data_IF_532464951587
#
_entry.id   IF_532464951587
#
_cell.length_a   1.000
_cell.length_b   1.000
_cell.length_c   1.000
_cell.angle_alpha   90.00
_cell.angle_beta   90.00
_cell.angle_gamma   90.00
#
_symmetry.space_group_name_H-M   'P 1'
#
loop_
_entity.id
_entity.type
_entity.pdbx_description
1 polymer ?
#
# COMPACT_ATOMS: atom_id res chain seq x y z
N UNK A 1 5.20 -19.62 -1.89
CA UNK A 1 3.30 -19.44 -2.12
C UNK A 1 3.16 -17.84 -2.19
N UNK A 2 1.88 -17.59 -2.78
CA UNK A 2 1.66 -16.07 -3.06
C UNK A 2 1.39 -15.47 -1.65
N UNK A 3 2.00 -14.50 -1.46
CA UNK A 3 1.70 -13.39 0.10
C UNK A 3 0.65 -12.52 -0.58
N UNK A 4 0.79 -11.56 -1.60
CA UNK A 4 -0.47 -10.85 -1.75
C UNK A 4 -0.27 -10.06 -3.03
N UNK A 5 -0.66 -9.61 -4.32
CA UNK A 5 -1.03 -9.21 -5.38
C UNK A 5 -1.42 -7.58 -5.25
N UNK A 6 -0.34 -6.70 -6.67
CA UNK A 6 -1.23 -5.28 -6.33
C UNK A 6 -1.44 -5.40 -8.22
N UNK A 7 -2.75 -5.43 -8.12
CA UNK A 7 -3.32 -5.28 -9.72
C UNK A 7 -3.18 -3.89 -10.40
N UNK A 8 -2.74 -3.51 -11.43
CA UNK A 8 -2.87 -2.26 -12.26
C UNK A 8 -4.15 -2.35 -12.49
N UNK A 9 -4.97 -1.54 -12.57
CA UNK A 9 -6.69 -1.52 -12.34
C UNK A 9 -6.58 0.00 -13.07
N UNK A 10 -5.83 1.16 -13.39
CA UNK A 10 -5.85 2.27 -13.76
C UNK A 10 -4.53 2.59 -14.47
N UNK A 11 -4.29 3.26 -15.55
CA UNK A 11 -3.30 3.42 -15.89
C UNK A 11 -3.30 4.53 -17.17
N UNK A 12 -3.06 5.88 -16.89
CA UNK A 12 -2.92 6.83 -17.84
C UNK A 12 -2.45 6.72 -19.28
N UNK A 13 -2.93 7.01 -20.30
CA UNK A 13 -2.58 6.64 -21.78
C UNK A 13 -2.78 5.27 -21.96
N UNK A 14 -3.32 3.87 -21.49
CA UNK A 14 -2.62 2.70 -21.31
C UNK A 14 -4.27 2.02 -21.66
N UNK A 15 -4.44 1.35 -22.35
CA UNK A 15 -5.55 0.29 -22.66
C UNK A 15 -5.50 -1.08 -21.91
N UNK A 16 -5.57 -1.30 -20.51
CA UNK A 16 -5.29 -2.55 -19.78
C UNK A 16 -6.15 -3.77 -19.61
N UNK A 17 -7.32 -3.80 -20.87
CA UNK A 17 -8.14 -4.64 -20.82
C UNK A 17 -7.32 -5.65 -22.60
N UNK A 18 -6.20 -4.87 -23.24
CA UNK A 18 -5.32 -5.73 -23.91
C UNK A 18 -4.19 -6.24 -23.36
N UNK A 19 -3.55 -5.69 -22.14
CA UNK A 19 -2.65 -6.71 -21.29
C UNK A 19 -3.01 -7.64 -20.77
N UNK A 20 -1.98 -9.01 -20.97
CA UNK A 20 -2.64 -10.06 -19.98
C UNK A 20 -2.65 -9.87 -18.41
N UNK A 21 -3.36 -10.30 -17.39
CA UNK A 21 -3.45 -10.23 -16.05
C UNK A 21 -1.98 -9.99 -15.31
N UNK A 22 -1.05 -11.18 -16.37
CA UNK A 22 0.36 -11.38 -15.43
C UNK A 22 1.01 -10.09 -16.34
N UNK A 23 1.41 -9.10 -16.79
CA UNK A 23 1.98 -8.03 -17.05
C UNK A 23 1.48 -6.63 -16.24
N UNK A 24 0.23 -7.09 -15.83
CA UNK A 24 -0.16 -6.10 -14.96
C UNK A 24 -0.46 -6.12 -13.26
N UNK A 25 0.35 -7.11 -13.14
CA UNK A 25 0.01 -7.34 -11.74
C UNK A 25 1.48 -7.75 -11.06
N UNK A 26 1.80 -7.43 -9.94
CA UNK A 26 2.88 -7.17 -9.07
C UNK A 26 2.36 -8.74 -8.12
N UNK A 27 2.89 -9.80 -8.35
CA UNK A 27 2.80 -10.56 -7.31
C UNK A 27 3.88 -10.98 -6.56
N UNK A 28 3.47 -10.45 -4.74
CA UNK A 28 4.51 -11.08 -4.23
C UNK A 28 4.42 -12.13 -3.88
N UNK A 29 5.64 -12.58 -3.42
CA UNK A 29 5.84 -14.67 -3.16
C UNK A 29 6.68 -14.45 -2.30
N UNK A 30 6.62 -15.75 -1.28
CA UNK A 30 7.65 -16.17 0.01
C UNK A 30 8.65 -16.72 -1.06
N UNK A 31 10.07 -16.68 -0.53
CA UNK A 31 11.06 -17.14 -1.71
C UNK A 31 10.89 -18.32 -0.54
N UNK A 32 11.60 -19.44 -1.19
CA UNK A 32 12.50 -20.89 -0.60
C UNK A 32 13.28 -20.73 0.59
N UNK A 33 12.81 -21.35 1.80
CA UNK A 33 13.70 -21.23 3.32
C UNK A 33 13.53 -19.22 3.70
N UNK A 34 12.98 -18.19 2.69
CA UNK A 34 13.05 -17.26 3.77
C UNK A 34 11.75 -17.01 4.26
N UNK A 35 11.84 -15.79 5.06
CA UNK A 35 11.09 -15.02 6.26
C UNK A 35 9.66 -15.19 5.46
N UNK A 36 8.70 -15.77 5.89
CA UNK A 36 7.49 -15.80 5.65
C UNK A 36 6.98 -13.86 4.97
N UNK A 37 7.38 -13.29 6.10
CA UNK A 37 6.50 -11.79 5.92
C UNK A 37 7.24 -11.00 5.10
N UNK A 38 8.25 -11.42 4.23
CA UNK A 38 9.36 -10.06 3.77
C UNK A 38 8.62 -9.09 3.39
N UNK A 39 9.49 -8.19 3.10
CA UNK A 39 8.79 -6.51 2.52
C UNK A 39 8.33 -6.47 1.42
N UNK A 40 7.81 -6.06 0.62
CA UNK A 40 7.39 -5.93 -0.85
C UNK A 40 7.59 -3.88 -0.86
N UNK A 41 9.14 -3.81 -1.44
CA UNK A 41 9.46 -2.59 -2.57
C UNK A 41 8.93 -2.44 -3.51
N UNK A 42 7.97 -1.11 -3.64
CA UNK A 42 7.83 -0.62 -5.48
C UNK A 42 8.43 0.55 -5.34
N UNK A 43 8.93 0.39 -6.51
CA UNK A 43 9.23 1.89 -7.28
C UNK A 43 10.24 1.13 -8.35
N UNK A 44 10.53 2.70 -9.12
CA UNK A 44 11.20 2.05 -10.66
C UNK A 44 12.96 1.36 -10.53
N UNK A 45 13.53 1.32 -9.05
CA UNK A 45 14.60 0.76 -8.85
C UNK A 45 14.34 -0.60 -9.06
N UNK A 46 12.95 -1.36 -8.60
CA UNK A 46 13.04 -2.67 -7.99
C UNK A 46 11.82 -3.26 -9.40
N UNK A 47 11.36 -2.84 -9.89
CA UNK A 47 10.40 -3.21 -10.86
C UNK A 47 10.09 -1.93 -12.03
N UNK A 48 11.62 -1.39 -12.91
CA UNK A 48 11.36 -0.69 -13.98
C UNK A 48 10.51 -1.42 -15.10
N UNK A 49 10.55 -2.47 -15.80
CA UNK A 49 10.54 -3.24 -16.60
C UNK A 49 8.26 -2.94 -16.64
N UNK A 50 8.27 -3.58 -15.14
CA UNK A 50 6.53 -2.71 -15.08
C UNK A 50 5.97 -1.84 -15.27
N UNK A 51 7.03 -0.44 -14.77
CA UNK A 51 6.23 1.02 -15.03
C UNK A 51 6.97 1.24 -16.28
N UNK A 52 7.54 0.27 -17.08
CA UNK A 52 8.23 0.78 -18.43
C UNK A 52 6.83 0.32 -19.11
N UNK A 53 6.14 -0.86 -19.22
CA UNK A 53 4.89 -1.44 -19.86
C UNK A 53 3.65 -0.69 -19.07
N UNK A 54 3.45 0.05 -18.12
CA UNK A 54 2.57 0.16 -17.69
C UNK A 54 2.26 2.00 -17.97
N UNK A 55 3.37 2.26 -18.01
CA UNK A 55 3.22 3.87 -17.92
C UNK A 55 4.48 4.60 -19.63
N UNK A 56 3.08 4.50 -20.35
CA UNK A 56 3.94 4.73 -21.82
C UNK A 56 4.54 6.42 -22.10
N UNK A 57 3.93 7.22 -21.14
CA UNK A 57 4.12 9.06 -21.29
C UNK A 57 5.45 8.56 -20.17
N UNK A 58 6.58 9.15 -20.59
CA UNK A 58 8.54 9.45 -20.09
C UNK A 58 8.12 10.38 -18.69
N UNK A 59 7.21 11.61 -18.80
CA UNK A 59 7.28 12.48 -17.82
C UNK A 59 6.24 11.50 -16.63
N UNK A 60 5.29 11.17 -16.77
CA UNK A 60 4.35 10.10 -15.84
C UNK A 60 5.97 9.34 -15.23
N UNK A 61 6.28 8.61 -15.85
CA UNK A 61 7.31 7.49 -15.55
C UNK A 61 8.12 8.06 -14.75
N UNK A 62 8.75 9.17 -15.19
CA UNK A 62 10.04 10.10 -14.33
C UNK A 62 9.11 10.50 -12.71
N UNK A 63 8.19 10.50 -12.56
CA UNK A 63 7.30 10.85 -11.19
C UNK A 63 7.40 9.80 -10.43
N UNK A 64 7.66 8.42 -11.04
CA UNK A 64 7.52 6.61 -9.94
C UNK A 64 9.07 7.00 -9.52
N UNK A 65 9.15 7.69 -8.32
CA UNK A 65 10.37 7.40 -7.13
C UNK A 65 11.12 6.15 -7.36
N UNK A 66 12.30 5.65 -7.12
CA UNK A 66 12.97 4.79 -7.00
C UNK A 66 12.91 4.04 -6.30
N UNK A 67 12.22 4.30 -4.58
CA UNK A 67 11.43 3.25 -4.09
C UNK A 67 10.01 4.38 -3.56
N UNK A 68 9.28 4.04 -4.50
CA UNK A 68 8.01 4.85 -4.13
C UNK A 68 7.37 3.90 -3.05
N UNK A 69 6.67 3.15 -2.48
CA UNK A 69 6.30 2.67 -1.41
C UNK A 69 7.36 1.51 -0.55
N UNK A 70 6.60 1.17 0.58
CA UNK A 70 7.24 -0.28 0.71
C UNK A 70 5.63 -1.02 1.47
N UNK A 71 5.29 -2.41 0.71
CA UNK A 71 4.27 -3.22 1.47
C UNK A 71 4.43 -3.85 2.57
N UNK A 72 4.42 -4.13 3.95
CA UNK A 72 4.48 -4.80 5.16
C UNK A 72 3.13 -5.57 5.93
N UNK A 73 3.40 -6.80 7.08
CA UNK A 73 2.67 -7.24 7.05
C UNK A 73 3.03 -8.05 8.39
N UNK A 74 2.45 -7.98 9.65
CA UNK A 74 2.16 -8.23 10.69
C UNK A 74 1.55 -9.48 11.34
N UNK A 75 2.24 -10.82 11.73
CA UNK A 75 1.27 -11.80 12.01
C UNK A 75 0.45 -11.57 13.37
N UNK A 76 -0.74 -11.75 13.29
CA UNK A 76 -1.41 -11.74 14.03
C UNK A 76 -2.02 -12.97 14.95
N UNK A 77 -1.47 -13.14 16.39
CA UNK A 77 -1.61 -13.93 17.07
C UNK A 77 -3.34 -14.36 17.19
N UNK A 78 -4.47 -15.17 16.92
CA UNK A 78 -5.58 -15.13 17.12
C UNK A 78 -5.66 -15.28 18.47
N UNK A 79 -6.47 -14.38 19.57
CA UNK A 79 -6.65 -14.36 20.65
C UNK A 79 -7.12 -15.22 21.26
N UNK A 80 -8.53 -15.99 20.60
CA UNK A 80 -9.36 -16.91 21.14
C UNK A 80 -9.61 -18.08 19.67
N UNK A 81 -9.11 -18.74 18.81
CA UNK A 81 -9.49 -20.03 18.23
C UNK A 81 -10.01 -20.83 18.66
N UNK A 82 -11.56 -20.61 19.02
CA UNK A 82 -12.06 -22.21 19.18
C UNK A 82 -11.20 -23.21 18.59
N UNK A 83 -11.22 -24.21 19.52
CA UNK A 83 -10.36 -25.68 18.82
C UNK A 83 -11.48 -26.21 17.71
N UNK A 84 -11.41 -25.82 16.15
CA UNK A 84 -12.33 -26.16 15.09
C UNK A 84 -12.77 -25.25 14.26
N UNK A 85 -12.44 -24.08 13.73
CA UNK A 85 -12.52 -23.07 13.46
C UNK A 85 -11.30 -23.43 11.83
N UNK A 86 -11.79 -24.24 10.82
CA UNK A 86 -10.83 -24.14 9.90
C UNK A 86 -10.57 -22.73 9.67
N UNK A 87 -9.69 -22.04 9.68
CA UNK A 87 -9.52 -20.54 8.79
C UNK A 87 -7.94 -21.27 8.07
N UNK A 88 -8.68 -20.70 6.57
CA UNK A 88 -7.42 -21.00 5.72
C UNK A 88 -6.29 -20.02 5.28
N UNK A 89 -5.11 -19.37 6.34
CA UNK A 89 -4.47 -18.43 6.36
C UNK A 89 -3.86 -18.15 7.73
N UNK A 90 -2.70 -17.72 7.31
CA UNK A 90 -2.58 -16.81 8.37
C UNK A 90 -2.79 -15.46 8.59
N UNK A 91 -3.02 -14.97 10.16
CA UNK A 91 -4.05 -14.07 10.24
C UNK A 91 -2.69 -12.24 10.20
N UNK A 92 -2.68 -11.41 9.52
CA UNK A 92 -1.74 -10.53 9.16
C UNK A 92 -2.62 -9.49 9.24
N UNK A 93 -1.80 -8.40 9.43
CA UNK A 93 -2.48 -6.57 9.55
C UNK A 93 -1.29 -6.18 8.25
N UNK A 94 -1.57 -5.69 7.39
CA UNK A 94 -0.67 -4.88 6.38
C UNK A 94 -0.58 -3.32 6.39
N UNK A 95 0.32 -3.25 5.85
CA UNK A 95 0.66 -2.09 5.82
C UNK A 95 1.29 -1.17 4.59
N UNK A 96 1.28 -0.01 4.51
CA UNK A 96 1.79 0.98 3.31
C UNK A 96 2.22 2.07 4.59
N UNK A 97 3.80 2.12 4.16
CA UNK A 97 4.50 3.39 4.52
C UNK A 97 4.98 3.88 2.81
N UNK A 98 5.01 5.32 3.07
CA UNK A 98 5.03 6.02 1.36
C UNK A 98 6.60 6.53 1.20
N UNK A 99 7.34 6.09 0.38
CA UNK A 99 8.88 7.00 0.65
C UNK A 99 9.13 7.81 -0.49
N UNK A 100 8.25 7.98 -1.48
CA UNK A 100 8.14 8.69 -2.76
C UNK A 100 7.89 10.41 -2.05
N UNK A 101 8.71 11.44 -2.61
CA UNK A 101 8.60 12.84 -2.41
C UNK A 101 6.93 13.12 -3.13
N UNK A 102 6.71 12.80 -4.22
CA UNK A 102 5.57 13.11 -4.59
C UNK A 102 3.97 12.35 -3.87
N UNK A 103 4.28 12.10 -2.74
CA UNK A 103 3.05 11.03 -2.09
C UNK A 103 2.97 9.66 -2.92
N UNK A 104 1.76 8.92 -2.11
CA UNK A 104 1.45 7.98 -2.58
C UNK A 104 -0.58 8.81 -2.10
N UNK A 105 -1.34 7.79 -3.39
CA UNK A 105 -2.93 8.28 -2.45
C UNK A 105 -3.24 6.54 -2.16
N UNK A 106 -3.80 6.53 -1.08
CA UNK A 106 -4.36 4.88 -0.70
C UNK A 106 -5.79 5.34 -0.49
N UNK A 107 -7.18 4.88 -1.32
CA UNK A 107 -8.13 5.04 -1.30
C UNK A 107 -8.64 6.57 -1.07
N UNK A 108 -8.43 7.12 -2.26
CA UNK A 108 -8.37 8.58 -1.81
C UNK A 108 -7.72 9.98 -1.11
N UNK A 109 -6.87 9.10 0.17
CA UNK A 109 -6.40 9.85 0.93
C UNK A 109 -4.32 10.10 0.71
N UNK A 110 -4.09 11.34 0.46
CA UNK A 110 -2.49 11.53 -0.06
C UNK A 110 -2.08 11.17 1.09
N UNK A 111 -1.01 10.30 1.24
CA UNK A 111 0.09 10.07 2.21
C UNK A 111 1.09 11.06 1.81
N UNK A 112 1.78 11.42 2.95
CA UNK A 112 2.88 12.33 2.31
C UNK A 112 4.34 11.14 3.15
N UNK A 113 5.47 12.27 2.95
CA UNK A 113 6.74 11.48 2.69
C UNK A 113 6.86 10.04 4.27
N UNK A 114 7.48 8.97 4.29
CA UNK A 114 6.97 8.60 5.76
C UNK A 114 5.58 8.37 6.14
N UNK A 115 4.99 8.71 5.67
CA UNK A 115 3.50 8.70 6.70
C UNK A 115 2.87 6.87 6.25
N UNK A 116 2.32 6.57 6.93
CA UNK A 116 1.97 4.47 6.96
C UNK A 116 0.47 4.97 7.24
N UNK A 117 0.10 3.82 6.25
CA UNK A 117 -1.56 3.56 6.76
C UNK A 117 -1.37 1.90 6.58
N UNK A 118 -2.31 1.37 7.32
CA UNK A 118 -2.58 0.36 7.40
C UNK A 118 -3.85 -0.38 5.66
N UNK A 119 -3.27 -0.91 5.22
CA UNK A 119 -4.14 -1.84 4.04
C UNK A 119 -4.85 -2.76 4.26
N UNK A 120 -6.25 -2.57 3.40
CA UNK A 120 -7.23 -4.19 3.24
C UNK A 120 -7.51 -4.61 1.96
N UNK A 121 -7.56 -5.95 1.80
CA UNK A 121 -8.14 -6.78 0.70
C UNK A 121 -9.04 -5.44 0.06
N UNK A 122 -8.66 -4.99 -1.50
CA UNK A 122 -9.59 -4.14 -2.23
C UNK A 122 -9.11 -2.91 -2.53
N UNK A 123 -8.56 -2.60 -1.05
CA UNK A 123 -7.97 -1.49 -1.15
C UNK A 123 -7.56 -0.48 -2.70
N UNK A 124 -7.30 0.44 -2.82
CA UNK A 124 -6.76 1.03 -4.10
C UNK A 124 -4.97 2.24 -3.38
N UNK A 125 -4.18 2.07 -4.22
CA UNK A 125 -2.66 2.50 -4.21
C UNK A 125 -2.80 3.13 -5.60
N UNK A 126 -2.78 4.71 -5.50
CA UNK A 126 -2.50 5.01 -6.61
C UNK A 126 -1.01 6.49 -6.45
N UNK A 127 -0.27 5.92 -7.69
CA UNK A 127 1.04 6.78 -7.91
C UNK A 127 0.29 8.19 -8.28
N UNK A 128 0.92 9.62 -8.22
CA UNK A 128 0.41 10.83 -8.63
C UNK A 128 1.57 11.37 -9.03
N UNK A 129 1.28 12.49 -9.60
CA UNK A 129 2.03 13.85 -10.32
C UNK A 129 1.64 15.00 -9.77
N UNK A 130 2.51 16.18 -9.70
CA UNK A 130 2.08 17.11 -9.36
C UNK A 130 1.96 18.04 -10.38
N UNK A 131 0.80 18.35 -11.00
CA UNK A 131 0.59 19.03 -12.56
C UNK A 131 0.21 20.65 -12.45
N UNK A 132 0.53 21.37 -13.04
CA UNK A 132 0.08 23.27 -12.24
C UNK A 132 -1.07 23.22 -13.66
N UNK A 133 -1.66 23.13 -12.88
CA UNK A 133 -3.33 23.72 -13.01
C UNK A 133 -3.33 25.59 -12.53
N UNK A 134 -4.47 25.88 -13.12
CA UNK A 134 -4.50 27.29 -13.20
C UNK A 134 -4.79 27.77 -12.11
N UNK A 135 -5.33 27.04 -10.84
CA UNK A 135 -5.79 27.23 -9.36
C UNK A 135 -4.09 27.04 -8.37
N UNK A 136 -3.42 26.39 -8.78
CA UNK A 136 -2.03 26.13 -8.14
C UNK A 136 -1.68 24.52 -9.09
N UNK A 137 -0.73 23.34 -7.95
CA UNK A 137 -0.85 22.75 -8.57
C UNK A 137 -1.24 21.88 -7.81
N UNK A 138 -1.69 20.27 -8.66
CA UNK A 138 -2.85 19.69 -8.57
C UNK A 138 -1.96 18.68 -8.24
N UNK A 139 -2.32 17.43 -7.91
CA UNK A 139 -2.17 16.21 -7.69
C UNK A 139 -2.93 15.56 -8.67
N UNK A 140 -2.71 14.56 -9.79
CA UNK A 140 -3.04 14.08 -10.73
C UNK A 140 -2.59 12.91 -10.43
N UNK A 141 -3.64 11.45 -9.96
CA UNK A 141 -2.97 9.95 -10.32
C UNK A 141 -3.40 9.54 -11.52
N UNK A 142 -1.99 9.10 -12.25
CA UNK A 142 -1.83 8.70 -13.14
C UNK A 142 -1.62 7.17 -13.09
N UNK A 143 -1.35 6.05 -11.75
CA UNK A 143 -1.31 4.80 -12.13
C UNK A 143 -2.16 4.52 -10.87
N UNK A 144 -2.36 3.05 -10.93
CA UNK A 144 -3.49 2.91 -9.80
C UNK A 144 -3.62 1.01 -9.75
N UNK A 145 -3.19 0.35 -8.32
CA UNK A 145 -2.89 -0.66 -7.95
C UNK A 145 -4.63 -0.80 -6.87
N UNK A 146 -5.14 -2.35 -6.83
CA UNK A 146 -5.49 -2.93 -5.85
C UNK A 146 -5.13 -3.74 -5.38
N UNK A 147 -4.55 -3.74 -4.28
CA UNK A 147 -4.27 -4.79 -2.73
C UNK A 147 -5.05 -5.96 -3.37
N UNK A 148 -4.68 -7.00 -3.10
CA UNK A 148 -5.17 -8.07 -3.31
C UNK A 148 -4.78 -9.62 -2.43
N UNK A 149 -5.64 -10.11 -1.62
CA UNK A 149 -5.35 -11.00 -1.15
C UNK A 149 -6.16 -12.49 -1.62
N UNK A 150 -6.35 -12.49 -3.08
CA UNK A 150 -7.19 -13.40 -3.37
C UNK A 150 -5.60 -14.74 -3.81
N UNK A 151 -5.73 -16.05 -3.67
CA UNK A 151 -4.74 -16.83 -3.36
C UNK A 151 -3.95 -16.75 -2.82
N UNK A 152 -3.88 -15.62 -1.82
CA UNK A 152 -2.92 -15.78 -0.97
C UNK A 152 -2.89 -16.98 0.27
N UNK A 153 -1.83 -17.05 0.83
CA UNK A 153 -1.75 -18.11 2.50
C UNK A 153 -2.32 -17.05 3.49
N UNK A 154 -2.02 -16.06 3.06
CA UNK A 154 -2.02 -14.72 4.45
C UNK A 154 -3.92 -14.11 4.16
N UNK A 155 -4.50 -13.87 5.75
CA UNK A 155 -5.65 -13.45 5.51
C UNK A 155 -5.78 -12.43 6.15
N UNK A 156 -6.69 -11.06 6.13
CA UNK A 156 -6.29 -10.20 6.46
C UNK A 156 -7.26 -10.33 8.06
N UNK A 157 -6.69 -9.76 8.96
CA UNK A 157 -7.14 -9.89 10.37
C UNK A 157 -8.41 -9.19 10.91
N UNK A 158 -9.01 -7.82 9.96
CA UNK A 158 -10.17 -7.21 10.29
C UNK A 158 -11.29 -6.98 9.43
N UNK A 159 -11.08 -8.41 8.45
CA UNK A 159 -12.79 -7.76 8.14
C UNK A 159 -13.27 -8.85 8.55
N UNK A 160 -13.30 -9.17 9.56
CA UNK A 160 -14.43 -9.89 10.52
C UNK A 160 -14.83 -9.07 11.78
N UNK A 161 -14.18 -7.39 11.65
CA UNK A 161 -14.84 -6.91 12.91
C UNK A 161 -16.47 -6.05 12.15
N UNK A 162 -17.12 -6.49 11.83
CA UNK A 162 -18.31 -6.03 11.61
C UNK A 162 -18.48 -4.76 11.52
N UNK A 163 -18.75 -3.86 10.24
CA UNK A 163 -18.81 -2.42 9.57
C UNK A 163 -20.65 -1.64 11.32
N UNK A 164 -19.77 -1.49 11.68
CA UNK A 164 -20.50 -0.72 13.18
C UNK A 164 -20.89 0.49 12.23
N UNK A 165 -21.61 1.17 10.80
CA UNK A 165 -22.35 1.84 10.32
C UNK A 165 -21.67 2.96 10.90
N UNK A 166 -20.97 3.75 9.74
CA UNK A 166 -20.49 5.13 10.36
C UNK A 166 -21.78 6.16 10.27
N UNK A 167 -22.78 6.11 11.75
CA UNK A 167 -23.60 7.05 11.95
C UNK A 167 -23.54 8.14 11.17
N UNK A 168 -24.32 8.93 10.49
CA UNK A 168 -24.06 9.91 9.76
C UNK A 168 -23.46 11.29 10.27
N UNK A 169 -22.53 11.78 10.84
CA UNK A 169 -22.19 13.02 11.47
C UNK A 169 -22.28 13.78 10.50
N UNK A 170 -23.02 14.15 10.27
CA UNK A 170 -23.79 15.83 9.41
C UNK A 170 -23.22 16.78 10.47
N UNK A 171 -21.91 17.31 11.07
CA UNK A 171 -21.97 18.78 11.60
C UNK A 171 -20.36 19.27 11.64
N UNK A 172 -21.12 20.01 11.60
CA UNK A 172 -19.85 21.71 10.77
C UNK A 172 -18.98 21.36 12.33
N UNK A 173 -17.78 21.84 12.61
CA UNK A 173 -17.54 22.61 13.85
C UNK A 173 -16.04 22.38 13.53
N UNK A 174 -15.30 23.48 13.12
CA UNK A 174 -13.79 23.98 13.42
C UNK A 174 -13.23 23.64 14.65
N UNK A 175 -12.32 23.17 14.57
CA UNK A 175 -11.25 22.71 16.14
C UNK A 175 -10.14 23.18 15.78
N UNK A 176 -9.00 24.16 16.41
CA UNK A 176 -7.92 24.39 16.13
C UNK A 176 -7.23 23.36 17.03
N UNK A 177 -6.18 22.62 16.45
CA UNK A 177 -4.57 23.10 17.61
C UNK A 177 -4.21 21.84 18.52
N UNK A 178 -4.21 20.78 18.08
CA UNK A 178 -3.13 19.79 19.07
C UNK A 178 -1.99 19.47 18.36
N UNK A 179 -0.92 19.29 19.26
CA UNK A 179 0.85 18.84 18.58
C UNK A 179 0.66 17.27 18.88
N UNK A 180 1.27 16.78 18.14
CA UNK A 180 1.63 15.53 18.53
C UNK A 180 2.50 14.57 19.14
N UNK A 181 2.04 13.90 20.25
CA UNK A 181 2.85 13.27 20.97
C UNK A 181 4.45 12.34 20.95
N UNK A 182 5.41 12.95 21.38
CA UNK A 182 6.81 12.63 20.76
C UNK A 182 6.75 10.81 21.07
N UNK A 183 7.62 10.36 20.32
CA UNK A 183 8.00 8.83 20.27
C UNK A 183 9.33 8.75 20.96
N UNK A 184 8.90 7.57 21.66
CA UNK A 184 9.99 6.98 22.64
C UNK A 184 11.80 6.08 21.44
N UNK A 185 12.04 6.93 21.09
CA UNK A 185 13.45 6.80 20.88
C UNK A 185 14.30 5.38 22.03
N UNK A 186 14.21 4.05 20.93
CA UNK A 186 14.74 3.05 22.13
C UNK A 186 16.32 3.52 21.49
N UNK A 187 17.04 3.08 22.49
CA UNK A 187 18.69 3.48 22.92
C UNK A 187 18.95 2.29 21.95
N UNK A 188 20.17 2.26 20.91
CA UNK A 188 21.03 1.35 21.02
C UNK A 188 22.63 1.33 21.74
N UNK A 189 22.75 -0.45 22.12
CA UNK A 189 24.27 0.04 22.73
C UNK A 189 24.77 0.26 22.19
N UNK A 190 26.11 1.10 23.00
CA UNK A 190 27.09 1.60 22.26
C UNK A 190 28.09 0.16 22.44
N UNK A 191 28.81 -0.43 21.13
CA UNK A 191 30.05 -1.24 21.45
C UNK A 191 30.99 -0.46 21.64
N UNK A 192 31.92 -0.52 22.69
CA UNK A 192 33.41 -0.22 22.61
C UNK A 192 34.38 -0.95 21.95
N UNK A 193 35.39 -0.63 21.38
CA UNK A 193 36.50 -1.69 21.26
C UNK A 193 37.80 -1.17 21.82
#
# INVERSE_FOLDING_TARGET
>A
PTLWTLECVRSEGLALDRLPKERRSLVHRQEPGGQLLANLRVGRLFQEELFNALVPDEDARGAVSREHFQIWAEEMMPLDMTPGGAFRGVMCSFFLTNYSVNGTVVNGRHLQQREEVQLHSGDTIALARMVGGADGPVLAPFLEFRFDLAGSVLADAEVGREEHSPQAAAGAGVAVGAAPPARRTAAAPLATV
#
